data_IF_879497494792
#
_entry.id   IF_879497494792
#
_cell.length_a   1.000
_cell.length_b   1.000
_cell.length_c   1.000
_cell.angle_alpha   90.00
_cell.angle_beta   90.00
_cell.angle_gamma   90.00
#
_symmetry.space_group_name_H-M   'P 1'
#
loop_
_entity.id
_entity.type
_entity.pdbx_description
1 polymer ?
#
# COMPACT_ATOMS: atom_id res chain seq x y z
N UNK A 1 19.21 -15.88 -0.18
CA UNK A 1 17.98 -16.77 -0.46
C UNK A 1 16.67 -15.85 -0.56
N UNK A 2 16.80 -14.60 -0.37
CA UNK A 2 14.85 -13.32 -0.29
C UNK A 2 14.47 -13.91 -1.48
N UNK A 3 15.27 -13.59 -2.40
CA UNK A 3 14.60 -13.26 -3.95
C UNK A 3 14.31 -14.68 -4.72
N UNK A 4 15.10 -15.75 -4.32
CA UNK A 4 14.21 -17.16 -4.73
C UNK A 4 13.14 -17.44 -4.59
N UNK A 5 12.74 -17.12 -3.08
CA UNK A 5 11.37 -17.32 -2.44
C UNK A 5 10.55 -16.38 -3.15
N UNK A 6 11.38 -15.35 -3.67
CA UNK A 6 9.98 -14.12 -3.81
C UNK A 6 9.31 -14.25 -5.37
N UNK A 7 10.22 -14.92 -6.28
CA UNK A 7 10.77 -15.95 -7.86
C UNK A 7 9.40 -16.54 -7.89
N UNK A 8 9.44 -17.47 -6.92
CA UNK A 8 8.49 -18.84 -6.72
C UNK A 8 7.42 -18.22 -6.62
N UNK A 9 7.06 -17.39 -5.30
CA UNK A 9 5.48 -16.59 -4.80
C UNK A 9 5.37 -16.28 -6.56
N UNK A 10 6.15 -14.93 -7.28
CA UNK A 10 5.93 -14.89 -8.60
C UNK A 10 5.21 -15.83 -9.41
N UNK A 11 5.79 -17.07 -9.71
CA UNK A 11 5.45 -18.11 -10.52
C UNK A 11 4.32 -18.69 -10.31
N UNK A 12 3.80 -18.71 -8.75
CA UNK A 12 2.92 -19.45 -8.34
C UNK A 12 1.43 -18.15 -9.01
N UNK A 13 1.66 -17.14 -8.87
CA UNK A 13 0.56 -16.29 -8.65
C UNK A 13 0.25 -16.27 -10.25
N UNK A 14 1.38 -16.30 -10.75
CA UNK A 14 1.35 -16.42 -12.47
C UNK A 14 0.64 -17.32 -12.90
N UNK A 15 0.85 -18.78 -12.56
CA UNK A 15 0.39 -19.88 -13.07
C UNK A 15 -1.22 -19.97 -12.79
N UNK A 16 -1.32 -19.57 -11.25
CA UNK A 16 -2.59 -19.53 -10.48
C UNK A 16 -3.73 -18.44 -11.63
N UNK A 17 -3.23 -17.78 -12.74
CA UNK A 17 -3.53 -16.58 -13.41
C UNK A 17 -4.09 -15.52 -12.26
N UNK A 18 -3.60 -15.42 -11.56
CA UNK A 18 -3.86 -14.17 -10.19
C UNK A 18 -3.23 -12.84 -10.90
N UNK A 19 -3.91 -11.78 -10.20
CA UNK A 19 -3.05 -10.65 -10.67
C UNK A 19 -1.80 -10.44 -9.59
N UNK A 20 -1.11 -9.53 -10.66
CA UNK A 20 0.13 -9.21 -9.68
C UNK A 20 0.06 -8.21 -8.68
N UNK A 21 0.97 -7.73 -7.48
CA UNK A 21 0.88 -6.59 -7.17
C UNK A 21 0.98 -5.64 -7.34
N UNK A 22 1.77 -5.14 -8.52
CA UNK A 22 1.68 -3.86 -9.29
C UNK A 22 -0.02 -4.00 -10.08
N UNK A 23 -0.71 -4.80 -10.58
CA UNK A 23 -1.78 -4.88 -10.96
C UNK A 23 -3.01 -4.62 -10.23
N UNK A 24 -2.87 -5.38 -9.15
CA UNK A 24 -3.79 -5.01 -8.23
C UNK A 24 -3.62 -3.20 -7.42
N UNK A 25 -2.74 -2.94 -7.33
CA UNK A 25 -1.96 -1.41 -6.92
C UNK A 25 -2.59 -0.37 -8.10
N UNK A 26 -3.20 -1.13 -9.59
CA UNK A 26 -2.95 -0.02 -9.84
C UNK A 26 -4.76 0.02 -9.83
N UNK A 27 -5.17 -0.95 -9.89
CA UNK A 27 -6.77 -1.22 -10.05
C UNK A 27 -7.44 -0.77 -8.96
N UNK A 28 -6.96 -1.10 -7.52
CA UNK A 28 -6.61 -0.04 -6.33
C UNK A 28 -6.87 1.81 -6.86
N UNK A 29 -5.67 2.10 -7.42
CA UNK A 29 -6.02 3.49 -8.00
C UNK A 29 -7.25 3.55 -8.81
N UNK A 30 -7.58 3.06 -9.55
CA UNK A 30 -8.97 2.87 -10.54
C UNK A 30 -10.02 2.85 -9.77
N UNK A 31 -10.35 2.06 -8.70
CA UNK A 31 -11.34 1.91 -7.90
C UNK A 31 -11.53 2.89 -7.22
N UNK A 32 -10.39 4.50 -6.70
CA UNK A 32 -10.75 5.50 -6.17
C UNK A 32 -10.67 5.42 -4.66
N UNK A 33 -9.64 4.51 -4.38
CA UNK A 33 -8.89 4.04 -3.03
C UNK A 33 -8.15 5.05 -2.44
N UNK A 34 -8.52 6.24 -1.09
CA UNK A 34 -7.33 6.82 -0.64
C UNK A 34 -6.50 6.16 -0.11
N UNK A 35 -5.52 6.79 -0.11
CA UNK A 35 -3.95 5.98 0.07
C UNK A 35 -3.32 6.74 0.80
N UNK A 36 -3.06 6.94 1.91
CA UNK A 36 -2.31 7.69 3.00
C UNK A 36 -0.78 6.97 3.43
N UNK A 37 0.16 7.90 3.18
CA UNK A 37 1.72 7.89 3.71
C UNK A 37 1.73 8.77 5.24
N UNK A 38 1.97 7.91 6.01
CA UNK A 38 2.01 8.22 7.44
C UNK A 38 3.28 8.80 7.98
N UNK A 39 3.14 10.21 7.73
CA UNK A 39 4.00 11.72 8.13
C UNK A 39 5.32 11.14 9.56
N UNK A 40 4.68 10.35 10.16
CA UNK A 40 5.96 10.07 11.03
C UNK A 40 7.06 9.41 9.76
N UNK A 41 6.56 8.07 9.50
CA UNK A 41 7.09 6.98 8.51
C UNK A 41 8.15 8.00 7.51
N UNK A 42 7.59 8.50 6.38
CA UNK A 42 8.10 10.12 6.37
C UNK A 42 9.31 10.43 6.63
N UNK A 43 9.15 10.93 7.41
CA UNK A 43 10.07 11.68 8.19
C UNK A 43 11.16 10.66 8.76
N UNK A 44 11.29 9.62 8.85
CA UNK A 44 12.27 8.46 9.86
C UNK A 44 12.43 8.24 8.78
N UNK A 45 12.19 7.98 7.58
CA UNK A 45 12.71 7.23 6.24
C UNK A 45 13.45 8.16 5.37
N UNK A 46 13.52 9.22 5.21
CA UNK A 46 13.81 10.22 4.46
C UNK A 46 13.09 10.37 3.28
N UNK A 47 12.05 10.07 2.97
CA UNK A 47 11.31 10.00 2.14
C UNK A 47 10.23 10.83 1.61
N UNK A 48 10.54 11.79 0.15
CA UNK A 48 9.54 12.83 0.05
C UNK A 48 8.65 12.38 -1.14
N UNK A 49 7.83 13.69 -0.91
CA UNK A 49 6.49 13.32 -1.78
C UNK A 49 7.01 12.76 -2.96
N UNK A 50 7.75 13.31 -3.63
CA UNK A 50 8.55 12.78 -5.46
C UNK A 50 8.80 11.68 -5.04
N UNK A 51 8.64 10.96 -4.29
CA UNK A 51 9.74 9.56 -4.34
C UNK A 51 8.01 8.66 -3.97
N UNK A 52 7.06 8.58 -3.60
CA UNK A 52 5.96 8.19 -4.05
C UNK A 52 4.93 8.12 -5.64
N UNK A 53 4.49 7.56 -5.21
CA UNK A 53 3.33 7.19 -6.41
C UNK A 53 2.15 8.71 -6.60
N UNK A 54 1.90 8.68 -7.53
CA UNK A 54 1.02 9.83 -7.97
C UNK A 54 -0.93 9.40 -6.92
N UNK A 55 -1.03 10.14 -6.19
CA UNK A 55 -2.59 10.04 -5.68
C UNK A 55 -2.91 9.68 -4.40
N UNK A 56 -1.13 10.11 -3.74
CA UNK A 56 -0.94 9.37 -2.67
C UNK A 56 -1.23 10.57 -1.32
N UNK A 57 -1.83 10.82 -0.29
CA UNK A 57 -2.16 11.75 0.52
C UNK A 57 -1.12 11.74 1.70
N UNK A 58 -1.03 12.65 2.60
CA UNK A 58 -0.52 12.61 3.81
C UNK A 58 -1.34 12.73 5.10
N UNK A 59 -1.08 11.35 5.86
CA UNK A 59 -1.80 11.35 7.62
C UNK A 59 -0.93 11.22 8.79
N UNK A 60 -1.07 11.84 9.95
CA UNK A 60 -0.37 11.39 10.62
C UNK A 60 -1.49 10.20 11.70
N UNK A 61 -1.07 9.65 12.78
CA UNK A 61 -2.05 9.01 13.69
C UNK A 61 -2.96 9.48 14.03
N UNK A 62 -3.61 10.90 14.61
CA UNK A 62 -5.10 11.24 14.86
C UNK A 62 -5.71 11.10 13.61
N UNK A 63 -5.12 11.24 12.51
CA UNK A 63 -6.04 11.18 11.08
C UNK A 63 -6.56 9.77 11.21
N UNK A 64 -5.50 9.11 11.29
CA UNK A 64 -6.07 8.01 10.84
C UNK A 64 -7.35 7.12 12.16
N UNK A 65 -6.52 8.07 13.58
CA UNK A 65 -7.57 7.75 14.59
C UNK A 65 -8.99 8.14 14.11
N UNK A 66 -9.50 8.82 13.40
CA UNK A 66 -10.69 9.43 13.00
C UNK A 66 -11.60 9.09 11.67
N UNK A 67 -10.47 8.63 10.98
CA UNK A 67 -11.34 7.21 9.92
C UNK A 67 -11.12 6.09 10.33
N UNK A 68 -10.39 5.23 10.92
CA UNK A 68 -10.53 4.23 11.66
C UNK A 68 -12.33 4.27 12.50
N UNK A 69 -12.12 4.82 13.37
CA UNK A 69 -13.42 5.48 14.00
C UNK A 69 -14.48 5.57 13.46
N UNK A 70 -14.54 5.79 11.97
CA UNK A 70 -15.63 5.62 11.33
C UNK A 70 -15.97 4.73 10.61
N UNK A 71 -15.04 3.33 10.34
CA UNK A 71 -14.68 2.51 9.49
C UNK A 71 -15.42 1.13 10.52
N UNK A 72 -16.50 0.48 9.78
CA UNK A 72 -16.94 -0.97 10.39
C UNK A 72 -15.74 -2.12 10.51
N UNK A 73 -14.59 -1.99 9.81
CA UNK A 73 -13.28 -2.65 10.18
C UNK A 73 -12.30 -1.99 9.49
N UNK A 74 -11.04 -2.92 10.77
CA UNK A 74 -9.59 -2.18 10.70
C UNK A 74 -8.98 -3.53 10.45
N UNK A 75 -7.82 -3.14 10.18
CA UNK A 75 -6.69 -4.36 9.64
C UNK A 75 -5.27 -3.76 10.26
N UNK A 76 -4.41 -4.36 10.63
CA UNK A 76 -2.99 -4.54 11.03
C UNK A 76 -2.15 -5.78 10.06
N UNK A 77 -1.84 -5.03 9.22
CA UNK A 77 -0.94 -5.99 8.47
C UNK A 77 0.77 -5.63 8.07
#
# INVERSE_FOLDING_TARGET
MKTAATKMVKSWISKANLASIPELLESARELGIRMYACNTTLNVMCVSKEDLIDGVEFAGAPAFLDFAGDSDVQLFI
#
